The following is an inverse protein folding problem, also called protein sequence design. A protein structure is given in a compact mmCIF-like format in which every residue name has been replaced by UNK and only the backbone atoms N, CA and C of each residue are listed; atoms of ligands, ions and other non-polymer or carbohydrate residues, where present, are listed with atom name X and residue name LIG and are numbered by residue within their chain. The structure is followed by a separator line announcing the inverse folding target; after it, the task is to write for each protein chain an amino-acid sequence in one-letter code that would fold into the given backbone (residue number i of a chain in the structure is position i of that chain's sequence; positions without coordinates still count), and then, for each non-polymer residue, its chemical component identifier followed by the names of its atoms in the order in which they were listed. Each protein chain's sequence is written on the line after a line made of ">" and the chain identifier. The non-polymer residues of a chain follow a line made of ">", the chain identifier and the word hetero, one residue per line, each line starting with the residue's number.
data_IF_077638483023
#
_entry.id   IF_077638483023
#
_cell.length_a   1.000
_cell.length_b   1.000
_cell.length_c   1.000
_cell.angle_alpha   90.00
_cell.angle_beta   90.00
_cell.angle_gamma   90.00
#
_symmetry.space_group_name_H-M   'P 1'
#
loop_
_entity.id
_entity.type
_entity.pdbx_description
1 polymer ?
#
# COMPACT_ATOMS: atom_id res chain seq x y z
N UNK A 1 18.59 13.82 -23.45
CA UNK A 1 19.06 13.02 -22.74
C UNK A 1 18.15 11.36 -23.46
N UNK A 2 18.98 10.61 -23.79
CA UNK A 2 18.47 9.34 -24.03
C UNK A 2 18.52 8.79 -23.02
N UNK A 3 17.16 8.69 -22.05
CA UNK A 3 16.60 7.71 -21.24
C UNK A 3 15.84 6.28 -21.89
N UNK A 4 17.15 5.41 -21.60
CA UNK A 4 16.03 3.87 -21.73
C UNK A 4 15.78 3.58 -20.20
N UNK A 5 14.19 3.15 -20.78
CA UNK A 5 12.98 2.91 -20.13
C UNK A 5 13.45 1.43 -19.58
N UNK A 6 13.45 1.21 -18.70
CA UNK A 6 13.62 -0.12 -17.84
C UNK A 6 12.24 -1.07 -16.71
N UNK A 7 11.77 -1.62 -17.82
CA UNK A 7 10.30 -2.37 -17.35
C UNK A 7 11.21 -3.36 -16.07
N UNK A 8 10.41 -3.02 -14.97
CA UNK A 8 11.05 -3.55 -14.07
C UNK A 8 10.20 -4.36 -13.29
N UNK A 9 10.35 -5.96 -13.19
CA UNK A 9 8.60 -7.09 -13.58
C UNK A 9 8.31 -6.20 -11.80
N UNK A 10 6.69 -6.76 -11.10
CA UNK A 10 6.07 -6.61 -10.23
C UNK A 10 7.15 -6.85 -8.61
N UNK A 11 7.48 -8.40 -8.83
CA UNK A 11 8.49 -9.02 -8.21
C UNK A 11 9.90 -8.04 -7.39
N UNK A 12 10.49 -7.56 -8.91
CA UNK A 12 11.80 -6.28 -8.52
C UNK A 12 11.22 -5.45 -7.72
N UNK A 13 10.35 -4.51 -8.27
CA UNK A 13 9.56 -3.86 -7.91
C UNK A 13 9.30 -3.72 -5.93
N UNK A 14 9.13 -4.94 -5.96
CA UNK A 14 8.24 -4.94 -4.80
C UNK A 14 10.13 -5.21 -3.65
N UNK A 15 11.00 -5.65 -4.19
CA UNK A 15 12.32 -5.97 -3.59
C UNK A 15 13.51 -4.40 -3.25
N UNK A 16 13.10 -3.86 -4.17
CA UNK A 16 13.58 -2.76 -4.29
C UNK A 16 13.21 -1.67 -3.42
N UNK A 17 11.99 -1.53 -3.51
CA UNK A 17 11.01 -1.04 -2.52
C UNK A 17 11.51 -1.47 -1.03
N UNK A 18 11.50 -2.88 -0.81
CA UNK A 18 12.00 -3.39 0.41
C UNK A 18 13.44 -2.93 0.89
N UNK A 19 14.23 -3.08 0.26
CA UNK A 19 15.29 -2.48 0.22
C UNK A 19 15.43 -1.14 1.14
N UNK A 20 14.87 -0.36 0.39
CA UNK A 20 14.59 1.56 0.61
C UNK A 20 14.39 1.39 1.99
N UNK A 21 12.71 0.91 1.94
CA UNK A 21 12.17 0.72 3.70
C UNK A 21 13.28 0.05 4.69
N UNK A 22 14.12 -1.23 4.50
CA UNK A 22 14.65 -1.83 5.35
C UNK A 22 15.85 -0.79 5.54
N UNK A 23 16.44 -0.28 4.78
CA UNK A 23 18.12 0.54 4.72
C UNK A 23 17.01 2.41 5.60
N UNK A 24 16.09 2.35 5.48
CA UNK A 24 14.93 4.02 6.70
C UNK A 24 15.19 3.45 7.92
N UNK A 25 14.70 2.06 8.43
CA UNK A 25 14.34 1.40 9.51
C UNK A 25 15.45 0.88 10.28
N UNK A 26 16.46 0.17 9.29
CA UNK A 26 18.02 0.27 9.90
C UNK A 26 17.29 -1.77 10.32
N UNK A 27 18.53 -2.45 11.13
CA UNK A 27 18.69 -3.59 11.20
C UNK A 27 17.83 -3.98 12.66
N UNK A 28 17.67 -2.66 13.74
CA UNK A 28 17.06 -3.09 14.95
C UNK A 28 15.47 -2.83 14.66
N UNK A 29 14.78 -3.24 13.58
CA UNK A 29 13.39 -3.17 13.12
C UNK A 29 13.11 -4.98 13.12
N UNK A 30 14.33 -5.66 13.22
CA UNK A 30 13.77 -6.85 13.44
C UNK A 30 13.30 -7.66 11.84
N UNK A 31 12.47 -8.16 11.78
CA UNK A 31 11.41 -8.95 11.00
C UNK A 31 10.43 -7.79 10.29
N UNK A 32 10.27 -7.29 8.85
CA UNK A 32 9.93 -6.49 8.98
C UNK A 32 8.76 -6.91 7.55
N UNK A 33 7.52 -6.44 7.33
CA UNK A 33 6.38 -6.63 6.42
C UNK A 33 6.45 -5.37 5.95
N UNK A 34 6.56 -5.11 4.22
CA UNK A 34 6.32 -4.00 3.67
C UNK A 34 5.05 -4.23 3.12
N UNK A 35 4.03 -3.08 3.04
CA UNK A 35 2.92 -2.74 2.10
C UNK A 35 3.13 -1.66 1.34
N UNK A 36 3.17 -1.93 0.11
CA UNK A 36 2.81 -0.69 -0.76
C UNK A 36 1.95 -1.04 -1.96
N UNK A 37 0.85 0.38 -2.00
CA UNK A 37 -0.16 0.50 -3.09
C UNK A 37 -0.03 1.65 -3.80
N UNK A 38 0.11 0.83 -5.29
CA UNK A 38 0.79 1.93 -6.40
C UNK A 38 -0.43 2.13 -6.81
N UNK A 39 -0.33 2.56 -8.49
CA UNK A 39 -1.54 2.93 -9.12
C UNK A 39 -2.05 1.45 -9.83
N UNK A 40 -0.83 0.78 -10.33
CA UNK A 40 -0.73 -0.58 -11.25
C UNK A 40 -0.93 -2.04 -10.20
N UNK A 41 -0.18 -1.54 -8.92
CA UNK A 41 -0.39 -2.74 -8.25
C UNK A 41 -0.26 -2.50 -6.50
N UNK A 42 0.12 -3.98 -5.86
CA UNK A 42 0.04 -3.83 -4.51
C UNK A 42 1.12 -4.33 -4.48
N UNK A 43 2.51 -3.91 -3.37
CA UNK A 43 3.49 -5.15 -3.42
C UNK A 43 3.91 -5.19 -1.84
N UNK A 44 4.05 -6.60 -1.53
CA UNK A 44 4.28 -7.11 0.00
C UNK A 44 5.41 -7.31 -0.30
N UNK A 45 6.14 -7.55 0.76
CA UNK A 45 7.62 -8.07 0.82
C UNK A 45 7.69 -8.08 2.50
N UNK A 46 8.55 -9.12 2.72
CA UNK A 46 8.65 -9.61 3.89
C UNK A 46 10.47 -10.33 4.14
N UNK A 47 10.77 -9.62 5.33
CA UNK A 47 12.28 -10.49 5.35
C UNK A 47 13.16 -9.75 6.85
N UNK A 48 14.04 -10.15 7.13
CA UNK A 48 14.99 -9.09 8.49
C UNK A 48 16.15 -8.37 7.37
N UNK A 49 16.60 -9.29 6.34
CA UNK A 49 17.59 -8.86 5.63
C UNK A 49 17.84 -7.23 4.73
N UNK A 50 18.30 -7.52 3.73
CA UNK A 50 18.15 -6.48 2.77
C UNK A 50 17.43 -6.89 1.68
N UNK A 51 17.56 -8.44 1.68
CA UNK A 51 17.21 -9.13 0.34
C UNK A 51 15.26 -9.61 1.58
N UNK A 52 14.50 -9.53 0.95
CA UNK A 52 13.78 -10.14 1.33
C UNK A 52 13.55 -11.94 0.80
N UNK A 53 12.78 -12.72 2.18
CA UNK A 53 12.49 -14.03 2.09
C UNK A 53 11.48 -14.18 1.02
N UNK A 54 10.36 -12.99 0.98
CA UNK A 54 9.32 -13.16 0.13
C UNK A 54 9.18 -11.67 -0.25
N UNK A 55 9.33 -11.78 -1.71
CA UNK A 55 8.67 -10.41 -2.54
C UNK A 55 7.17 -10.91 -3.15
N UNK A 56 6.26 -9.94 -3.35
CA UNK A 56 5.19 -10.52 -4.27
C UNK A 56 4.28 -9.36 -4.93
N UNK A 57 3.62 -9.30 -6.08
CA UNK A 57 3.26 -8.16 -6.59
C UNK A 57 1.95 -8.58 -7.50
N UNK A 58 0.59 -7.70 -6.97
CA UNK A 58 -0.81 -8.44 -7.09
C UNK A 58 -1.31 -7.46 -8.08
N UNK A 59 -2.07 -7.42 -8.71
CA UNK A 59 -3.06 -6.42 -9.53
C UNK A 59 -3.61 -5.83 -8.95
N UNK A 60 -3.78 -5.36 -7.63
CA UNK A 60 -4.70 -4.50 -6.79
C UNK A 60 -4.51 -3.34 -6.69
N UNK A 61 -3.18 -2.59 -7.47
CA UNK A 61 -3.54 -1.01 -7.53
C UNK A 61 -4.08 0.11 -7.33
N UNK A 62 -4.39 0.79 -7.17
CA UNK A 62 -5.71 2.14 -6.78
C UNK A 62 -6.60 2.59 -8.13
N UNK A 63 -5.28 3.18 -8.84
CA UNK A 63 -6.05 3.69 -9.93
C UNK A 63 -6.73 2.19 -10.98
N UNK A 64 -5.88 1.13 -10.79
CA UNK A 64 -6.44 -0.12 -11.59
C UNK A 64 -7.73 -0.49 -11.40
N UNK A 65 -7.88 -0.74 -9.84
CA UNK A 65 -9.41 -1.12 -9.53
C UNK A 65 -10.23 -0.37 -9.57
N UNK A 66 -9.84 0.93 -9.35
CA UNK A 66 -10.92 2.02 -9.54
C UNK A 66 -10.94 2.07 -11.17
N UNK A 67 -10.48 2.11 -11.98
CA UNK A 67 -11.13 1.74 -13.10
C UNK A 67 -11.94 0.62 -13.33
N UNK A 68 -11.40 -0.33 -13.01
CA UNK A 68 -12.24 -2.11 -13.59
C UNK A 68 -12.87 -2.26 -12.75
N UNK A 69 -13.87 -1.82 -11.51
CA UNK A 69 -14.05 -2.32 -10.40
C UNK A 69 -15.36 -0.98 -9.87
N UNK A 70 -15.05 -0.16 -9.62
CA UNK A 70 -15.94 1.33 -9.17
C UNK A 70 -16.70 2.19 -10.00
N UNK A 71 -17.69 2.09 -10.08
CA UNK A 71 -18.87 2.81 -11.01
C UNK A 71 -19.75 3.81 -10.37
N UNK A 72 -19.85 4.51 -11.07
CA UNK A 72 -20.52 6.03 -10.62
C UNK A 72 -19.79 6.77 -9.38
N UNK A 73 -20.44 8.42 -9.37
CA UNK A 73 -20.24 8.96 -8.63
C UNK A 73 -21.01 9.42 -7.53
N UNK A 74 -21.17 8.97 -5.99
CA UNK A 74 -20.44 7.95 -5.35
C UNK A 74 -20.55 6.95 -5.54
N UNK A 75 -19.85 5.96 -5.59
CA UNK A 75 -19.81 4.97 -5.70
C UNK A 75 -21.03 3.77 -5.51
N UNK A 76 -21.50 2.91 -6.25
CA UNK A 76 -22.59 1.84 -6.25
C UNK A 76 -22.31 0.80 -5.10
N UNK A 77 -23.55 0.40 -4.73
CA UNK A 77 -23.13 -1.09 -3.47
C UNK A 77 -22.97 -1.60 -4.44
N UNK A 78 -22.87 -1.91 -5.61
CA UNK A 78 -22.86 -3.05 -6.48
C UNK A 78 -21.24 -3.22 -6.71
N UNK A 79 -20.52 -2.20 -7.09
CA UNK A 79 -19.18 -1.81 -7.80
C UNK A 79 -18.49 -1.83 -6.32
N UNK A 80 -19.10 -1.41 -5.12
CA UNK A 80 -18.22 -1.65 -3.91
C UNK A 80 -18.02 -3.03 -3.65
N UNK A 81 -18.80 -3.84 -4.06
CA UNK A 81 -19.11 -5.51 -3.34
C UNK A 81 -18.20 -6.06 -4.62
N UNK A 82 -17.96 -5.91 -5.64
CA UNK A 82 -17.83 -6.48 -6.41
C UNK A 82 -16.20 -6.12 -6.60
N UNK A 83 -15.84 -5.01 -6.10
CA UNK A 83 -14.28 -4.86 -5.28
C UNK A 83 -13.83 -5.54 -4.09
N UNK A 84 -14.73 -5.44 -3.55
CA UNK A 84 -14.04 -6.22 -2.34
C UNK A 84 -13.77 -8.03 -2.91
N UNK A 85 -14.79 -8.34 -3.25
CA UNK A 85 -14.97 -9.80 -3.73
C UNK A 85 -13.58 -9.98 -4.71
N UNK A 86 -13.36 -9.54 -6.00
CA UNK A 86 -11.99 -9.56 -6.43
C UNK A 86 -10.28 -9.13 -5.40
N UNK A 87 -11.00 -8.42 -4.45
CA UNK A 87 -9.73 -8.01 -3.53
C UNK A 87 -9.46 -9.31 -2.19
N UNK A 88 -10.42 -9.56 -1.98
CA UNK A 88 -10.44 -11.13 -1.12
C UNK A 88 -9.94 -12.05 -1.98
N UNK A 89 -10.35 -12.54 -3.19
CA UNK A 89 -10.02 -13.61 -4.20
C UNK A 89 -8.58 -13.60 -4.40
N UNK A 90 -8.39 -12.20 -4.40
CA UNK A 90 -6.21 -12.13 -5.03
C UNK A 90 -5.67 -12.15 -3.65
N UNK A 91 -5.84 -11.82 -2.76
CA UNK A 91 -5.26 -11.65 -1.58
C UNK A 91 -5.07 -13.12 -1.05
N UNK A 92 -6.06 -14.19 -1.33
CA UNK A 92 -6.17 -15.23 -1.23
C UNK A 92 -5.78 -16.46 -1.84
N UNK A 93 -5.08 -15.72 -2.77
CA UNK A 93 -3.99 -16.74 -3.86
C UNK A 93 -2.95 -16.53 -3.20
N UNK A 94 -2.32 -15.98 -2.18
CA UNK A 94 -0.98 -15.55 -1.89
C UNK A 94 -0.98 -15.66 -0.16
N UNK A 95 -2.06 -15.93 0.89
CA UNK A 95 -2.40 -15.64 1.87
C UNK A 95 -1.11 -16.96 2.48
N UNK A 96 -1.79 -18.20 1.83
CA UNK A 96 -0.83 -19.02 2.64
C UNK A 96 0.83 -19.15 2.77
N UNK A 97 1.72 -18.25 1.32
CA UNK A 97 2.76 -17.83 1.46
C UNK A 97 2.65 -16.87 2.56
N UNK A 98 2.32 -16.23 3.04
CA UNK A 98 2.21 -14.66 3.50
C UNK A 98 2.14 -15.52 5.19
N UNK A 99 1.41 -16.22 5.84
CA UNK A 99 1.18 -16.39 6.90
C UNK A 99 2.19 -17.20 7.50
N UNK A 100 3.15 -17.83 6.66
CA UNK A 100 4.19 -18.53 7.31
C UNK A 100 5.16 -17.44 7.29
N UNK A 101 4.76 -16.23 7.35
CA UNK A 101 6.28 -15.42 7.75
C UNK A 101 5.57 -14.12 7.98
N UNK A 102 4.09 -14.34 8.75
CA UNK A 102 3.37 -13.38 9.50
C UNK A 102 3.52 -12.62 10.35
N UNK A 103 4.51 -13.76 11.03
CA UNK A 103 5.35 -13.30 12.27
C UNK A 103 6.65 -12.18 12.08
N UNK A 104 6.20 -10.82 12.19
CA UNK A 104 6.97 -9.25 12.46
C UNK A 104 7.05 -8.67 13.22
N UNK A 105 8.28 -7.95 13.49
CA UNK A 105 8.24 -7.26 14.34
C UNK A 105 8.01 -5.54 14.33
N UNK A 106 7.70 -5.65 12.95
CA UNK A 106 7.14 -3.99 12.54
C UNK A 106 6.50 -4.63 10.90
N UNK A 107 5.60 -3.90 10.86
CA UNK A 107 4.78 -3.97 9.35
C UNK A 107 4.73 -2.28 9.25
N UNK A 108 4.72 -2.11 7.62
CA UNK A 108 5.39 -0.74 7.16
C UNK A 108 4.81 -0.46 6.16
N UNK A 109 4.05 0.68 5.90
CA UNK A 109 3.42 1.34 4.72
C UNK A 109 4.14 2.18 3.92
N UNK A 110 4.48 1.90 2.74
CA UNK A 110 5.00 3.16 1.57
C UNK A 110 3.27 3.43 0.60
N UNK A 111 4.27 4.21 -0.62
CA UNK A 111 2.85 5.23 -1.09
C UNK A 111 2.27 6.41 -1.20
N UNK A 112 1.75 7.32 -1.68
CA UNK A 112 1.23 8.04 -1.35
C UNK A 112 -0.13 7.87 -1.12
N UNK A 113 -0.94 6.67 -1.48
CA UNK A 113 -2.21 6.34 -1.11
C UNK A 113 -2.28 5.60 0.11
N UNK A 114 -0.77 5.10 1.11
CA UNK A 114 -1.05 4.61 2.03
C UNK A 114 -1.04 5.88 3.02
N UNK A 115 0.15 7.08 3.00
CA UNK A 115 0.29 7.60 3.90
C UNK A 115 -0.85 8.87 3.57
N UNK A 116 -1.74 9.04 2.86
CA UNK A 116 -2.98 10.12 2.34
C UNK A 116 -4.07 9.05 3.41
N UNK A 117 -3.99 7.55 3.39
CA UNK A 117 -4.93 7.60 4.35
C UNK A 117 -4.80 7.61 5.96
N UNK A 118 -3.70 7.64 6.20
CA UNK A 118 -2.69 7.29 7.47
C UNK A 118 -3.21 8.84 7.99
N UNK A 119 -3.25 9.78 7.43
CA UNK A 119 -3.05 11.44 7.33
C UNK A 119 -5.23 11.40 7.95
N UNK A 120 -5.89 10.92 7.03
CA UNK A 120 -7.02 11.16 7.32
C UNK A 120 -7.56 9.85 8.40
N UNK A 121 -7.08 9.23 8.78
CA UNK A 121 -7.64 8.10 9.69
C UNK A 121 -6.83 9.25 10.69
N UNK A 122 -5.89 9.92 11.25
CA UNK A 122 -5.39 10.71 12.06
C UNK A 122 -6.44 12.38 12.03
N UNK A 123 -6.27 12.54 11.32
CA UNK A 123 -7.29 13.44 11.11
C UNK A 123 -9.17 13.52 11.84
N UNK A 124 -9.81 12.58 11.50
CA UNK A 124 -11.13 12.56 11.45
C UNK A 124 -11.56 11.28 12.60
N UNK A 125 -10.12 10.05 13.11
CA UNK A 125 -10.80 9.39 14.47
C UNK A 125 -9.66 10.10 15.34
N UNK A 126 -8.62 9.44 15.45
CA UNK A 126 -7.12 9.81 16.25
C UNK A 126 -6.23 9.35 16.12
N UNK A 127 -4.97 9.95 15.85
CA UNK A 127 -4.28 9.36 15.44
C UNK A 127 -2.80 10.95 15.07
N UNK A 128 -1.34 10.13 14.87
CA UNK A 128 -0.33 10.96 14.58
C UNK A 128 0.13 10.96 12.96
N UNK A 129 -1.17 10.79 12.35
CA UNK A 129 -0.53 10.59 11.05
C UNK A 129 0.39 9.87 10.18
N UNK A 130 1.31 9.07 11.09
CA UNK A 130 2.83 8.60 10.67
C UNK A 130 1.91 7.04 10.78
N UNK A 131 1.07 6.61 11.79
CA UNK A 131 1.23 5.06 11.72
C UNK A 131 -0.48 5.11 10.84
N UNK A 132 -1.31 4.31 10.79
CA UNK A 132 -2.81 3.65 9.51
C UNK A 132 -2.81 2.34 10.58
N UNK A 133 -3.46 2.62 11.56
CA UNK A 133 -4.10 1.52 12.12
C UNK A 133 -5.99 0.78 11.42
N UNK A 134 -5.77 -0.31 11.79
CA UNK A 134 -7.25 -1.23 11.41
C UNK A 134 -8.44 -0.86 11.68
N UNK A 135 -8.56 -0.63 12.79
CA UNK A 135 -9.35 0.25 13.30
C UNK A 135 -10.51 1.50 12.59
N UNK A 136 -9.11 2.46 12.62
CA UNK A 136 -9.48 3.76 12.05
C UNK A 136 -9.65 3.79 10.57
N UNK A 137 -8.85 2.59 9.81
CA UNK A 137 -9.10 2.60 8.57
C UNK A 137 -10.71 1.70 8.19
N UNK A 138 -11.53 0.58 8.66
CA UNK A 138 -12.10 0.23 9.07
C UNK A 138 -13.70 1.44 9.19
N UNK A 139 -13.55 2.73 9.77
CA UNK A 139 -14.14 3.59 10.00
C UNK A 139 -14.29 4.82 9.34
N UNK A 140 -13.33 4.73 8.79
CA UNK A 140 -12.73 6.11 7.40
C UNK A 140 -13.54 5.31 5.95
N UNK A 141 -13.21 3.63 5.64
CA UNK A 141 -13.44 3.24 4.14
C UNK A 141 -14.78 3.86 4.15
N UNK A 142 -15.95 3.09 4.58
CA UNK A 142 -16.99 3.50 4.23
C UNK A 142 -17.37 4.70 4.02
N UNK A 143 -16.99 6.12 5.19
CA UNK A 143 -17.57 7.56 4.76
C UNK A 143 -16.62 7.75 3.20
N UNK A 144 -15.90 7.51 3.28
CA UNK A 144 -15.04 8.06 1.67
C UNK A 144 -15.75 7.25 0.65
N UNK A 145 -16.52 6.22 0.92
CA UNK A 145 -17.25 5.41 -0.38
C UNK A 145 -18.38 5.83 -0.68
N UNK A 146 -19.34 6.71 0.70
CA UNK A 146 -20.51 7.33 0.59
C UNK A 146 -20.04 8.52 -0.22
N UNK A 147 -19.11 9.41 -0.20
CA UNK A 147 -18.28 10.76 -0.77
C UNK A 147 -18.97 10.85 -2.01
N UNK A 148 -19.12 11.54 -2.66
CA UNK A 148 -18.46 12.25 -4.01
C UNK A 148 -16.85 12.41 -4.53
N UNK A 149 -16.91 12.59 -5.47
CA UNK A 149 -15.22 12.57 -6.18
C UNK A 149 -15.03 14.16 -5.86
N UNK A 150 -15.89 14.94 -5.86
CA UNK A 150 -16.07 16.51 -5.47
C UNK A 150 -15.17 16.93 -3.85
N UNK A 151 -16.38 15.93 -3.22
CA UNK A 151 -16.12 15.74 -1.61
C UNK A 151 -14.82 15.21 -0.66
N UNK A 152 -14.93 14.05 -2.17
CA UNK A 152 -13.31 13.56 -1.40
C UNK A 152 -12.13 14.63 -2.40
N UNK A 153 -12.16 15.21 -3.09
CA UNK A 153 -10.82 16.26 -3.40
C UNK A 153 -10.87 17.63 -2.55
N UNK A 154 -12.10 17.99 -2.09
CA UNK A 154 -11.57 18.96 -0.93
C UNK A 154 -11.25 18.60 0.48
N UNK A 155 -10.97 17.27 0.99
CA UNK A 155 -10.11 16.48 2.21
C UNK A 155 -8.72 17.32 2.22
N UNK A 156 -7.89 17.31 3.08
CA UNK A 156 -6.69 17.85 3.37
C UNK A 156 -6.05 16.29 2.78
N UNK A 157 -5.10 17.59 2.03
CA UNK A 157 -3.75 16.53 1.15
C UNK A 157 -4.51 14.93 0.64
N UNK A 158 -5.23 15.41 0.10
CA UNK A 158 -6.19 14.42 -1.25
C UNK A 158 -6.31 15.66 -2.70
N UNK A 159 -5.16 15.00 -3.47
CA UNK A 159 -5.31 15.34 -4.43
C UNK A 159 -6.27 15.07 -5.17
N UNK A 160 -6.68 15.63 -7.00
CA UNK A 160 -7.80 15.50 -7.37
C UNK A 160 -7.86 14.34 -7.77
N UNK A 161 -6.03 13.74 -8.60
CA UNK A 161 -6.30 12.24 -8.84
C UNK A 161 -6.65 11.47 -7.94
N UNK A 162 -5.90 11.46 -6.32
CA UNK A 162 -6.12 11.01 -5.33
C UNK A 162 -7.56 10.45 -4.88
N UNK A 163 -8.44 11.60 -5.22
CA UNK A 163 -10.01 11.67 -4.93
C UNK A 163 -11.09 10.74 -5.25
N UNK A 164 -10.26 10.25 -6.84
CA UNK A 164 -10.99 9.24 -7.18
C UNK A 164 -10.65 7.58 -6.90
N UNK A 165 -9.00 7.59 -6.66
CA UNK A 165 -8.73 6.25 -6.39
C UNK A 165 -8.57 5.84 -4.67
N UNK A 166 -8.73 6.74 -3.63
CA UNK A 166 -8.22 6.80 -2.29
C UNK A 166 -9.49 5.09 -2.32
N UNK A 167 -10.67 5.46 -2.65
CA UNK A 167 -11.20 4.01 -2.09
C UNK A 167 -10.81 2.57 -2.23
N UNK A 168 -10.70 2.53 -3.66
CA UNK A 168 -10.27 1.59 -3.77
C UNK A 168 -8.75 1.10 -3.04
N UNK A 169 -8.00 2.08 -2.78
CA UNK A 169 -6.81 1.85 -2.15
C UNK A 169 -7.19 1.76 -0.49
N UNK A 170 -8.34 2.11 0.42
CA UNK A 170 -8.69 2.22 1.24
C UNK A 170 -9.46 0.28 1.55
N UNK A 171 -9.83 -0.04 0.59
CA UNK A 171 -10.48 -1.56 0.79
C UNK A 171 -9.11 -2.58 0.63
N UNK A 172 -8.23 -2.20 -0.26
CA UNK A 172 -7.29 -2.74 -0.43
C UNK A 172 -6.40 -2.87 0.77
N UNK A 173 -6.09 -1.83 1.52
CA UNK A 173 -5.37 -1.42 2.55
C UNK A 173 -6.16 -2.23 4.06
N UNK A 174 -7.51 -2.45 4.03
CA UNK A 174 -8.55 -2.83 5.23
C UNK A 174 -8.15 -4.53 4.99
N UNK A 175 -8.12 -4.58 3.82
CA UNK A 175 -8.32 -6.28 3.65
C UNK A 175 -7.01 -7.03 4.03
N UNK A 176 -5.71 -6.30 3.31
CA UNK A 176 -4.25 -7.06 3.95
C UNK A 176 -4.38 -7.08 5.28
N UNK A 177 -4.48 -5.39 5.84
CA UNK A 177 -4.41 -5.40 7.29
C UNK A 177 -5.05 -6.49 7.83
N UNK A 178 -6.77 -7.07 7.64
CA UNK A 178 -7.59 -8.04 8.33
C UNK A 178 -7.03 -9.32 7.71
N UNK A 179 -6.67 -9.73 6.78
CA UNK A 179 -6.09 -11.47 6.18
C UNK A 179 -4.74 -11.12 6.85
N UNK A 180 -3.70 -10.50 7.22
CA UNK A 180 -2.53 -10.47 7.86
C UNK A 180 -2.71 -10.44 9.25
N UNK A 181 -3.93 -10.10 10.30
CA UNK A 181 -3.83 -9.81 11.16
C UNK A 181 -2.90 -8.30 11.52
N UNK A 182 -2.55 -7.58 10.83
CA UNK A 182 -1.75 -6.25 10.82
C UNK A 182 -2.83 -5.17 11.99
N UNK A 183 -2.60 -5.20 13.04
CA UNK A 183 -2.87 -3.85 14.01
C UNK A 183 -2.62 -2.77 13.24
N UNK A 184 -1.76 -2.59 12.79
CA UNK A 184 -0.76 -1.00 12.57
C UNK A 184 0.37 -1.47 11.67
N UNK A 185 0.23 0.05 10.29
CA UNK A 185 0.96 -0.04 9.57
C UNK A 185 1.90 1.23 10.10
N UNK A 186 3.07 1.53 10.07
CA UNK A 186 3.70 2.40 10.29
C UNK A 186 4.09 3.23 8.68
N UNK A 187 4.25 4.44 8.51
CA UNK A 187 4.16 5.18 7.63
C UNK A 187 6.12 5.66 7.31
N UNK A 188 6.65 4.47 6.49
CA UNK A 188 8.46 4.84 5.80
C UNK A 188 7.72 6.29 4.46
N UNK A 189 8.47 6.87 5.00
CA UNK A 189 9.06 8.06 4.26
C UNK A 189 9.60 7.57 2.57
N UNK A 190 10.95 6.42 2.86
CA UNK A 190 11.18 6.07 1.59
C UNK A 190 10.44 4.43 0.45
N UNK A 191 10.15 4.66 -0.47
CA UNK A 191 9.71 3.73 -1.69
C UNK A 191 10.78 3.01 -2.89
N UNK A 192 10.35 2.71 -4.21
CA UNK A 192 10.67 2.60 -5.14
C UNK A 192 11.70 3.28 -5.50
N UNK A 193 11.86 5.00 -5.46
CA UNK A 193 12.24 5.49 -6.21
C UNK A 193 13.76 5.60 -5.52
N UNK A 194 13.75 5.74 -3.70
CA UNK A 194 14.86 5.91 -2.89
C UNK A 194 15.72 4.12 -2.94
N UNK A 195 15.09 3.54 -3.31
CA UNK A 195 15.63 1.48 -3.48
C UNK A 195 16.32 1.51 -4.66
N UNK A 196 15.80 2.85 -6.02
CA UNK A 196 16.52 2.46 -6.93
C UNK A 196 17.84 3.53 -7.05
N UNK A 197 18.03 4.37 -6.02
CA UNK A 197 19.32 5.14 -5.94
C UNK A 197 19.88 4.47 -5.26
N UNK A 198 19.47 3.69 -4.53
CA UNK A 198 20.19 2.53 -3.26
C UNK A 198 21.06 1.88 -4.06
N UNK A 199 20.33 1.11 -5.16
CA UNK A 199 21.07 0.04 -5.92
C UNK A 199 21.79 0.53 -6.86
N UNK A 200 21.51 1.87 -7.36
CA UNK A 200 22.91 2.15 -8.46
C UNK A 200 23.72 2.85 -7.53
N UNK A 201 23.50 3.05 -6.64
CA UNK A 201 24.83 3.61 -5.67
C UNK A 201 25.91 2.09 -4.91
N UNK A 202 24.93 1.14 -4.64
CA UNK A 202 25.60 -0.24 -4.34
C UNK A 202 26.71 -0.86 -5.51
N UNK A 203 25.88 -0.55 -7.12
CA UNK A 203 26.92 -1.16 -8.33
C UNK A 203 27.97 -0.26 -8.52
N UNK A 204 27.76 0.99 -8.41
CA UNK A 204 29.08 1.74 -8.36
C UNK A 204 30.25 1.36 -7.40
N UNK A 205 29.63 1.21 -5.97
CA UNK A 205 30.89 0.70 -4.82
C UNK A 205 31.31 -0.49 -5.43
N UNK A 206 30.76 -1.43 -6.11
CA UNK A 206 31.79 -2.52 -6.52
C UNK A 206 32.13 -3.31 -7.44
#
# INVERSE_FOLDING_TARGET
>A
FEIDLQVLSGDEEARITFLAARRWFGWSSGRLLMVDIGGGSLEMAVGVNEVPDIALSLPLGASRLTKSHLEDDPYSKKSIRNLRDYIESKIAEVLPTMMQHQKTDRAIATSKTLRTLARLCGDWIEGDGKSLTLDALRKITPKLAEMSNKERSELPGVSSTRSRQIVAGAFVAESVMRNLEIPELHICPWALREGIVLKYLDWMGS
#
